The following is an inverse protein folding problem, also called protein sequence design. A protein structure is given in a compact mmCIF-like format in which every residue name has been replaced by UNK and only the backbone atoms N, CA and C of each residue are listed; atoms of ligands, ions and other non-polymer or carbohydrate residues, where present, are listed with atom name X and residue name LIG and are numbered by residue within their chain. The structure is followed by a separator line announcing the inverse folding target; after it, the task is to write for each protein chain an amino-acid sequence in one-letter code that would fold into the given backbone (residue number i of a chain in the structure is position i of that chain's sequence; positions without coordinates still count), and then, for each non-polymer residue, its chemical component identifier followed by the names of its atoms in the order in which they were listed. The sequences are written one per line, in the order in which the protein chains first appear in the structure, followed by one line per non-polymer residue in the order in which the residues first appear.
data_IF_395096821426
#
_entry.id   IF_395096821426
#
_cell.length_a   1.000
_cell.length_b   1.000
_cell.length_c   1.000
_cell.angle_alpha   90.00
_cell.angle_beta   90.00
_cell.angle_gamma   90.00
#
_symmetry.space_group_name_H-M   'P 1'
#
loop_
_entity.id
_entity.type
_entity.pdbx_description
1 polymer ?
#
# COMPACT_ATOMS: atom_id res chain seq x y z
N UNK A 1 -17.46 13.26 -9.77
CA UNK A 1 -16.22 12.66 -9.93
C UNK A 1 -15.33 13.54 -10.87
N UNK A 2 -14.63 13.86 -11.15
CA UNK A 2 -13.99 14.17 -12.11
C UNK A 2 -13.32 13.27 -13.59
N UNK A 3 -13.51 13.66 -14.58
CA UNK A 3 -13.11 13.06 -16.12
C UNK A 3 -14.45 11.50 -16.47
N UNK A 4 -13.17 11.65 -17.43
CA UNK A 4 -14.08 10.17 -17.90
C UNK A 4 -14.04 8.94 -18.09
N UNK A 5 -14.62 8.53 -17.55
CA UNK A 5 -14.13 7.08 -16.53
C UNK A 5 -13.57 5.87 -17.87
N UNK A 6 -12.16 6.21 -17.51
CA UNK A 6 -10.78 5.09 -18.26
C UNK A 6 -10.39 4.15 -17.31
N UNK A 7 -11.00 2.94 -17.05
CA UNK A 7 -10.14 2.04 -16.55
C UNK A 7 -9.07 1.54 -16.73
N UNK A 8 -8.34 1.20 -15.53
CA UNK A 8 -6.76 0.58 -15.88
C UNK A 8 -6.69 -0.67 -14.60
N UNK A 9 -5.85 -1.33 -15.10
CA UNK A 9 -5.40 -2.54 -14.19
C UNK A 9 -3.83 -2.47 -14.18
N UNK A 10 -3.39 -2.87 -15.55
CA UNK A 10 -2.23 -2.62 -15.97
C UNK A 10 -1.85 -2.04 -16.78
N UNK A 11 -0.10 -1.19 -16.31
CA UNK A 11 0.25 -0.45 -17.65
C UNK A 11 0.40 -0.99 -18.74
N UNK A 12 0.95 0.04 -19.57
CA UNK A 12 0.64 -0.34 -21.31
C UNK A 12 1.95 0.45 -21.90
N UNK A 13 2.65 -0.26 -22.80
CA UNK A 13 4.06 -0.20 -24.18
C UNK A 13 4.37 1.53 -24.07
N UNK A 14 3.37 2.25 -23.62
CA UNK A 14 2.52 3.67 -24.45
C UNK A 14 2.92 4.76 -23.25
N UNK A 15 2.80 3.83 -22.05
CA UNK A 15 3.09 5.00 -20.79
C UNK A 15 4.20 4.76 -20.33
N UNK A 16 5.37 4.49 -21.00
CA UNK A 16 6.73 4.49 -20.23
C UNK A 16 7.31 5.89 -20.17
N UNK A 17 6.86 6.86 -20.70
CA UNK A 17 7.22 8.53 -20.35
C UNK A 17 6.34 9.05 -19.40
N UNK A 18 5.45 8.72 -19.11
CA UNK A 18 4.81 9.03 -18.12
C UNK A 18 5.32 8.53 -16.41
N UNK A 19 5.59 7.08 -16.83
CA UNK A 19 6.27 5.95 -15.62
C UNK A 19 7.71 6.52 -15.47
N UNK A 20 8.12 6.80 -16.36
CA UNK A 20 9.75 7.87 -16.49
C UNK A 20 9.40 9.09 -15.61
N UNK A 21 8.85 9.88 -15.59
CA UNK A 21 8.16 11.06 -14.98
C UNK A 21 7.73 10.92 -13.65
N UNK A 22 7.10 10.21 -13.28
CA UNK A 22 6.80 9.94 -12.19
C UNK A 22 7.75 9.15 -11.05
N UNK A 23 9.05 8.28 -11.60
CA UNK A 23 10.14 8.03 -11.09
C UNK A 23 10.94 9.40 -10.87
N UNK A 24 11.20 10.08 -11.56
CA UNK A 24 11.73 11.34 -11.61
C UNK A 24 11.41 12.56 -10.52
N UNK A 25 9.75 12.29 -10.40
CA UNK A 25 9.48 12.96 -9.36
C UNK A 25 10.03 12.23 -7.84
N UNK A 26 9.33 10.79 -7.92
CA UNK A 26 10.27 10.36 -6.79
C UNK A 26 11.70 10.37 -6.45
N UNK A 27 12.69 10.10 -7.45
CA UNK A 27 13.70 10.40 -7.21
C UNK A 27 13.98 11.44 -6.73
N UNK A 28 13.12 13.07 -6.95
CA UNK A 28 13.50 14.37 -6.40
C UNK A 28 12.66 14.39 -4.99
N UNK A 29 11.76 13.72 -5.06
CA UNK A 29 11.39 13.45 -3.06
C UNK A 29 12.13 13.15 -2.67
N UNK A 30 12.63 11.90 -2.73
CA UNK A 30 14.00 11.50 -2.27
C UNK A 30 15.16 12.21 -1.53
N UNK A 31 15.56 12.64 -2.75
CA UNK A 31 16.85 13.88 -2.37
C UNK A 31 16.34 14.99 -1.90
N UNK A 32 15.54 15.46 -2.45
CA UNK A 32 15.11 17.00 -1.12
C UNK A 32 14.68 16.35 0.17
N UNK A 33 13.79 15.24 0.42
CA UNK A 33 13.47 15.12 1.72
C UNK A 33 14.66 14.68 2.43
N UNK A 34 15.34 13.61 2.11
CA UNK A 34 16.56 12.84 2.84
C UNK A 34 17.94 13.81 2.95
N UNK A 35 18.11 14.33 1.56
CA UNK A 35 19.48 14.96 1.19
C UNK A 35 20.37 13.87 0.33
N UNK A 36 21.50 14.26 0.05
CA UNK A 36 22.26 13.20 -1.42
C UNK A 36 22.88 11.90 0.14
N UNK A 37 23.44 12.65 1.22
CA UNK A 37 24.09 11.61 1.78
C UNK A 37 23.14 10.30 2.71
N UNK A 38 22.18 10.48 2.88
CA UNK A 38 20.83 10.16 3.75
C UNK A 38 20.73 8.35 2.80
N UNK A 39 21.09 7.62 3.84
CA UNK A 39 20.67 6.28 3.51
C UNK A 39 19.83 5.74 2.89
N UNK A 40 18.30 6.20 3.29
CA UNK A 40 17.17 6.48 2.15
C UNK A 40 17.63 6.66 0.72
N UNK A 41 17.92 7.71 0.35
CA UNK A 41 18.60 8.12 -0.85
C UNK A 41 19.43 7.39 -1.74
N UNK A 42 20.68 6.87 -0.98
CA UNK A 42 21.28 5.86 -1.03
C UNK A 42 20.58 4.48 -1.52
N UNK A 43 19.50 4.48 -0.85
CA UNK A 43 19.26 2.87 -1.16
C UNK A 43 17.85 3.26 -2.67
N UNK A 44 16.95 4.50 -2.27
CA UNK A 44 15.77 4.84 -3.12
C UNK A 44 16.18 5.06 -4.60
N UNK A 45 17.61 6.05 -4.59
CA UNK A 45 17.61 6.13 -5.86
C UNK A 45 18.05 5.10 -7.12
N UNK A 46 18.72 4.04 -6.60
CA UNK A 46 19.25 2.50 -7.33
C UNK A 46 17.74 2.31 -7.32
N UNK A 47 16.87 2.06 -6.44
CA UNK A 47 15.11 1.74 -6.62
C UNK A 47 14.66 2.25 -8.04
N UNK A 48 14.69 3.20 -7.86
CA UNK A 48 14.10 4.31 -8.93
C UNK A 48 14.89 3.83 -10.41
N UNK A 49 16.03 3.69 -10.44
CA UNK A 49 17.07 3.28 -12.05
C UNK A 49 16.37 1.88 -12.07
N UNK A 50 16.36 0.99 -10.93
CA UNK A 50 15.45 -0.76 -11.89
C UNK A 50 14.45 -0.18 -11.99
N UNK A 51 13.64 0.45 -11.06
CA UNK A 51 12.45 0.38 -11.58
C UNK A 51 12.19 1.19 -13.21
N UNK A 52 12.91 2.30 -13.45
CA UNK A 52 13.29 2.54 -14.87
C UNK A 52 13.60 1.49 -15.58
N UNK A 53 14.37 0.37 -15.42
CA UNK A 53 14.82 -0.25 -16.71
C UNK A 53 14.16 -1.23 -16.33
N UNK A 54 13.25 -1.99 -15.79
CA UNK A 54 12.41 -3.30 -15.44
C UNK A 54 10.97 -2.50 -16.18
N UNK A 55 10.90 -1.42 -16.46
CA UNK A 55 9.19 -1.24 -17.24
C UNK A 55 9.33 -1.57 -18.63
N UNK A 56 10.30 -1.33 -19.17
CA UNK A 56 10.69 -1.61 -21.10
C UNK A 56 10.54 -2.89 -21.03
N UNK A 57 11.78 -3.63 -20.22
CA UNK A 57 11.49 -4.78 -20.07
C UNK A 57 10.53 -5.79 -19.65
N UNK A 58 9.27 -5.05 -19.14
CA UNK A 58 8.24 -6.44 -18.86
C UNK A 58 6.97 -5.64 -19.72
N UNK A 59 6.68 -4.14 -20.07
CA UNK A 59 5.52 -3.91 -20.65
C UNK A 59 6.57 -3.36 -22.12
N UNK A 60 7.25 -2.91 -22.68
CA UNK A 60 8.03 -3.07 -24.37
C UNK A 60 7.54 -1.34 -24.07
N UNK A 61 8.28 -0.84 -25.18
CA UNK A 61 7.95 0.57 -25.45
C UNK A 61 7.33 0.98 -26.45
N UNK A 62 7.12 2.31 -26.50
CA UNK A 62 5.71 2.64 -27.09
C UNK A 62 6.01 4.47 -26.79
N UNK A 63 6.42 5.22 -27.49
CA UNK A 63 6.51 6.81 -27.66
C UNK A 63 5.10 7.44 -27.98
N UNK A 64 4.82 8.36 -26.39
CA UNK A 64 3.66 8.99 -26.76
C UNK A 64 3.63 10.16 -25.67
N UNK A 65 3.10 11.17 -25.96
CA UNK A 65 3.51 12.36 -25.26
C UNK A 65 2.53 11.80 -23.78
N UNK A 66 3.87 12.13 -22.52
CA UNK A 66 3.15 12.13 -21.35
C UNK A 66 1.99 12.77 -21.12
N UNK A 67 1.11 12.27 -20.80
CA UNK A 67 -0.69 12.48 -20.25
C UNK A 67 -0.09 13.71 -19.10
N UNK A 68 0.71 14.11 -18.39
CA UNK A 68 1.10 15.33 -17.57
C UNK A 68 0.75 15.99 -18.51
N UNK A 69 1.81 16.54 -20.00
CA UNK A 69 2.18 17.32 -20.88
C UNK A 69 0.59 17.66 -21.59
N UNK A 70 -0.30 16.52 -21.97
CA UNK A 70 -1.46 16.42 -22.72
C UNK A 70 -2.62 17.08 -22.22
N UNK A 71 -2.38 16.33 -20.87
CA UNK A 71 -3.71 16.56 -19.96
C UNK A 71 -3.35 17.72 -19.00
N UNK A 72 -2.46 18.88 -18.52
CA UNK A 72 -2.32 18.94 -17.72
C UNK A 72 -3.10 19.62 -16.30
N UNK A 73 -4.57 19.78 -16.88
CA UNK A 73 -5.47 19.50 -16.27
C UNK A 73 -5.79 18.85 -15.03
N UNK A 74 -5.54 17.50 -15.53
CA UNK A 74 -5.49 16.31 -14.72
C UNK A 74 -4.98 16.61 -13.02
N UNK A 75 -3.46 16.93 -13.28
CA UNK A 75 -2.69 17.14 -11.79
C UNK A 75 -3.53 17.82 -11.29
N UNK A 76 -4.18 19.23 -11.87
CA UNK A 76 -5.00 20.16 -11.13
C UNK A 76 -6.02 19.30 -9.90
N UNK A 77 -6.53 18.54 -10.83
CA UNK A 77 -7.84 17.85 -10.61
C UNK A 77 -7.83 16.86 -9.36
N UNK A 78 -6.55 15.87 -9.71
CA UNK A 78 -6.02 15.19 -8.83
C UNK A 78 -6.11 15.85 -7.52
N UNK A 79 -5.06 16.46 -7.08
CA UNK A 79 -4.49 17.73 -6.25
C UNK A 79 -6.05 18.30 -5.80
N UNK A 80 -6.61 19.08 -6.60
CA UNK A 80 -7.88 19.32 -5.51
C UNK A 80 -8.70 18.22 -5.15
N UNK A 81 -9.07 17.09 -5.88
CA UNK A 81 -9.74 16.06 -5.06
C UNK A 81 -9.39 15.38 -4.15
N UNK A 82 -7.70 15.60 -3.56
CA UNK A 82 -6.97 14.96 -2.44
C UNK A 82 -7.27 15.77 -1.24
N UNK A 83 -6.75 16.91 -1.80
CA UNK A 83 -7.48 18.29 -0.33
C UNK A 83 -8.77 18.07 0.36
N UNK A 84 -9.39 17.81 -1.08
CA UNK A 84 -11.25 18.09 -0.62
C UNK A 84 -11.70 16.96 0.08
N UNK A 85 -10.75 16.04 0.02
CA UNK A 85 -11.17 14.12 0.44
C UNK A 85 -10.27 14.34 2.18
N UNK A 86 -9.57 15.44 2.50
CA UNK A 86 -8.78 15.84 4.14
C UNK A 86 -10.19 15.66 4.63
N UNK A 87 -10.21 14.48 5.76
CA UNK A 87 -10.63 14.70 6.89
C UNK A 87 -10.74 15.55 7.96
N UNK A 88 -11.15 15.83 8.87
CA UNK A 88 -10.95 16.61 10.18
C UNK A 88 -9.69 16.12 11.23
N UNK A 89 -9.90 14.67 11.11
CA UNK A 89 -9.10 14.26 11.97
C UNK A 89 -7.48 14.85 11.81
N UNK A 90 -7.28 14.36 10.16
CA UNK A 90 -6.04 15.14 10.09
C UNK A 90 -5.62 16.83 10.40
N UNK A 91 -6.61 17.64 10.51
CA UNK A 91 -6.39 18.89 11.18
C UNK A 91 -6.26 18.76 12.39
N UNK A 92 -7.35 18.18 12.70
CA UNK A 92 -6.84 17.64 14.52
C UNK A 92 -5.47 17.63 14.96
N UNK A 93 -5.01 16.51 14.32
CA UNK A 93 -3.55 15.93 14.60
C UNK A 93 -2.55 17.22 14.16
N UNK A 94 -2.75 17.98 13.18
CA UNK A 94 -1.57 18.89 12.87
C UNK A 94 -1.65 20.24 13.85
N UNK A 95 -3.20 20.58 14.49
CA UNK A 95 -3.49 21.58 15.18
C UNK A 95 -2.48 21.23 16.61
N UNK A 96 -2.63 20.19 17.05
CA UNK A 96 -2.13 19.26 17.88
C UNK A 96 -0.16 19.33 18.09
N UNK A 97 0.18 18.88 16.50
CA UNK A 97 1.66 19.11 17.01
C UNK A 97 2.04 20.75 16.77
N UNK A 98 1.02 21.47 16.72
CA UNK A 98 1.60 22.74 16.26
C UNK A 98 1.41 23.69 17.61
N UNK A 99 0.52 23.24 18.13
CA UNK A 99 -0.01 23.41 19.73
C UNK A 99 1.07 22.92 20.23
N UNK A 100 1.37 21.97 20.13
CA UNK A 100 2.79 21.27 21.10
C UNK A 100 3.95 22.48 20.92
N UNK A 101 4.55 22.70 19.62
CA UNK A 101 5.69 23.76 19.19
C UNK A 101 5.55 24.85 20.00
N UNK A 102 4.16 25.52 19.75
CA UNK A 102 4.01 26.76 20.52
C UNK A 102 4.41 26.87 21.68
N UNK A 103 3.36 25.76 22.78
CA UNK A 103 3.63 25.67 23.93
C UNK A 103 5.47 25.35 24.21
N UNK A 104 5.77 25.01 23.57
CA UNK A 104 7.35 24.18 23.74
C UNK A 104 8.26 25.75 23.70
N UNK A 105 7.44 26.83 23.03
CA UNK A 105 8.34 28.05 23.00
C UNK A 105 8.23 28.95 23.80
N UNK A 106 6.58 28.57 24.44
CA UNK A 106 5.99 29.75 25.60
C UNK A 106 6.20 29.36 27.19
N UNK A 107 7.13 28.15 27.15
CA UNK A 107 7.01 27.89 28.27
C UNK A 107 8.66 27.02 28.12
N UNK A 108 9.34 27.74 28.27
CA UNK A 108 11.06 27.43 27.76
C UNK A 108 11.79 26.46 29.33
N UNK A 109 11.36 27.28 30.42
CA UNK A 109 11.82 26.89 31.54
C UNK A 109 10.88 25.11 32.20
N UNK A 110 10.23 24.68 31.37
CA UNK A 110 9.76 23.42 31.26
C UNK A 110 10.88 22.88 30.85
N UNK A 111 10.99 21.18 31.30
CA UNK A 111 12.18 20.18 31.06
C UNK A 111 11.62 19.73 29.62
N UNK A 112 11.45 20.48 28.70
CA UNK A 112 10.88 19.85 27.17
C UNK A 112 11.15 18.65 26.20
N UNK A 113 13.43 18.45 27.05
CA UNK A 113 14.05 17.59 26.11
C UNK A 113 14.03 17.56 24.39
N UNK A 114 13.77 18.77 24.30
CA UNK A 114 13.39 18.41 22.55
C UNK A 114 14.74 17.65 22.07
N UNK A 115 16.19 17.63 22.63
CA UNK A 115 17.53 17.13 21.66
C UNK A 115 17.10 15.59 22.11
N UNK A 116 16.41 15.25 23.15
CA UNK A 116 16.21 14.12 23.51
C UNK A 116 15.75 13.08 22.76
N UNK A 117 14.58 13.88 23.05
CA UNK A 117 12.94 13.77 22.08
C UNK A 117 13.37 13.45 20.59
N UNK A 118 14.05 14.04 20.27
CA UNK A 118 14.41 14.26 18.35
C UNK A 118 15.38 13.03 18.00
N UNK A 119 16.21 12.82 19.14
CA UNK A 119 16.99 11.30 18.79
C UNK A 119 16.49 10.25 18.95
N UNK A 120 15.39 9.81 19.96
CA UNK A 120 14.21 8.86 20.14
C UNK A 120 13.66 8.99 18.63
N UNK A 121 13.09 10.47 18.59
CA UNK A 121 12.18 10.35 17.07
C UNK A 121 12.69 9.01 16.07
N UNK A 122 14.07 10.18 15.54
CA UNK A 122 15.19 9.49 14.55
C UNK A 122 15.48 8.20 14.99
N UNK A 123 15.31 7.63 15.89
CA UNK A 123 15.87 6.32 16.42
C UNK A 123 14.26 4.96 16.11
N UNK A 124 13.30 5.45 16.34
CA UNK A 124 12.11 4.83 16.44
C UNK A 124 11.81 4.86 14.44
N UNK A 125 12.57 6.03 14.11
CA UNK A 125 12.14 5.63 12.63
C UNK A 125 12.94 4.93 11.78
N UNK A 126 14.10 4.64 12.42
CA UNK A 126 15.17 3.85 11.63
C UNK A 126 14.89 2.30 11.97
N UNK A 127 14.25 2.24 13.73
CA UNK A 127 13.85 0.82 13.96
C UNK A 127 12.17 0.33 12.93
N UNK A 128 11.48 1.40 13.31
CA UNK A 128 10.30 1.09 12.42
C UNK A 128 11.09 0.92 10.14
N UNK A 129 11.81 1.39 9.60
CA UNK A 129 12.34 1.06 8.67
C UNK A 129 12.86 -0.18 8.94
N UNK A 130 14.13 -0.73 9.58
CA UNK A 130 14.90 -2.03 9.23
C UNK A 130 14.19 -3.07 9.69
N UNK A 131 12.46 -3.16 10.92
CA UNK A 131 11.81 -4.04 11.33
C UNK A 131 11.10 -4.48 9.95
N UNK A 132 10.67 -3.13 9.34
CA UNK A 132 9.75 -3.48 8.47
C UNK A 132 10.47 -3.70 6.88
N UNK A 133 11.57 -3.64 6.83
CA UNK A 133 12.55 -4.12 5.74
C UNK A 133 12.71 -5.37 6.04
N UNK A 134 13.44 -5.83 7.20
CA UNK A 134 13.65 -7.09 7.46
C UNK A 134 12.48 -7.94 7.18
N UNK A 135 11.50 -7.77 7.62
CA UNK A 135 10.10 -8.65 7.49
C UNK A 135 9.94 -8.78 6.38
N UNK A 136 9.99 -7.88 5.28
CA UNK A 136 9.83 -7.54 3.80
C UNK A 136 11.23 -8.63 3.46
N UNK A 137 12.12 -8.26 3.70
CA UNK A 137 13.08 -9.34 3.13
C UNK A 137 13.43 -11.06 3.70
N UNK A 138 12.51 -11.61 4.93
CA UNK A 138 12.28 -12.81 5.12
C UNK A 138 11.30 -13.17 4.09
N UNK A 139 10.38 -12.32 3.60
CA UNK A 139 9.27 -12.40 3.10
C UNK A 139 9.47 -13.57 1.80
N UNK A 140 10.57 -12.43 0.92
CA UNK A 140 10.75 -12.14 -0.21
C UNK A 140 12.05 -13.79 -0.12
N UNK A 141 13.22 -14.05 0.75
CA UNK A 141 13.72 -15.51 0.99
C UNK A 141 12.25 -16.44 0.39
N UNK A 142 11.67 -16.43 1.34
CA UNK A 142 9.90 -17.44 1.40
C UNK A 142 9.39 -17.56 0.17
N UNK A 143 9.37 -16.52 -0.50
CA UNK A 143 8.94 -16.71 -2.04
C UNK A 143 9.36 -17.18 -2.81
N UNK A 144 11.14 -17.04 -2.40
CA UNK A 144 12.40 -17.09 -3.60
C UNK A 144 12.48 -18.72 -3.48
N UNK A 145 12.40 -18.93 -2.14
CA UNK A 145 12.54 -20.87 -1.67
C UNK A 145 11.44 -21.44 -2.51
N UNK A 146 10.03 -21.02 -2.15
CA UNK A 146 9.42 -21.62 -2.84
C UNK A 146 8.48 -21.21 -4.25
N UNK A 147 9.61 -20.71 -4.94
CA UNK A 147 9.20 -20.01 -6.48
C UNK A 147 8.55 -20.88 -7.22
N UNK A 148 8.42 -22.23 -7.06
CA UNK A 148 7.80 -22.93 -8.44
C UNK A 148 6.24 -23.17 -7.82
N UNK A 149 5.97 -23.02 -6.94
CA UNK A 149 4.53 -23.20 -5.86
C UNK A 149 4.26 -21.55 -6.41
N UNK A 150 4.82 -20.76 -5.99
CA UNK A 150 4.96 -19.13 -6.69
C UNK A 150 4.09 -19.09 -7.90
N UNK A 151 4.78 -19.72 -9.01
CA UNK A 151 4.76 -19.56 -10.16
C UNK A 151 3.23 -20.47 -10.22
N UNK A 152 3.35 -21.96 -10.12
CA UNK A 152 1.77 -22.90 -10.06
C UNK A 152 0.72 -22.31 -9.91
N UNK A 153 0.71 -21.13 -8.22
CA UNK A 153 -0.29 -20.57 -8.40
C UNK A 153 -1.10 -19.61 -9.01
N UNK A 154 0.53 -18.81 -9.70
CA UNK A 154 -0.06 -17.64 -10.87
C UNK A 154 -0.15 -18.36 -12.14
N UNK A 155 0.08 -19.06 -12.32
CA UNK A 155 0.12 -20.05 -14.15
C UNK A 155 -1.78 -20.07 -14.26
N UNK A 156 -2.49 -20.05 -12.50
CA UNK A 156 -3.79 -20.24 -12.98
C UNK A 156 -4.56 -19.13 -12.55
N UNK A 157 -3.77 -17.88 -12.98
CA UNK A 157 -4.42 -16.89 -12.70
C UNK A 157 -4.03 -15.52 -13.71
N UNK A 158 -4.41 -14.41 -14.23
CA UNK A 158 -4.50 -13.58 -14.75
C UNK A 158 -2.88 -13.18 -15.40
N UNK A 159 -1.85 -13.64 -14.51
CA UNK A 159 -0.33 -13.68 -14.25
C UNK A 159 0.15 -14.32 -15.16
N UNK A 160 -0.30 -15.32 -15.71
CA UNK A 160 -0.01 -16.84 -16.24
C UNK A 160 1.19 -16.16 -17.38
N UNK A 161 0.53 -15.22 -18.14
CA UNK A 161 1.30 -14.41 -19.32
C UNK A 161 2.66 -14.29 -18.77
N UNK A 162 2.90 -13.38 -17.46
CA UNK A 162 3.95 -13.03 -16.74
C UNK A 162 5.16 -14.19 -16.56
N UNK A 163 4.40 -15.08 -16.02
CA UNK A 163 5.21 -16.30 -15.64
C UNK A 163 5.38 -17.18 -16.10
N UNK A 164 4.94 -17.70 -17.40
CA UNK A 164 4.86 -19.14 -18.60
C UNK A 164 6.12 -19.36 -18.08
N UNK A 165 7.46 -18.79 -18.30
CA UNK A 165 8.35 -19.14 -17.90
C UNK A 165 9.03 -19.42 -17.01
N UNK A 166 9.24 -20.02 -16.30
CA UNK A 166 10.06 -20.60 -15.10
C UNK A 166 11.06 -19.70 -14.82
N UNK A 167 12.43 -18.81 -15.72
CA UNK A 167 12.91 -17.86 -15.22
C UNK A 167 12.38 -16.66 -15.21
N UNK A 168 11.22 -16.69 -15.16
CA UNK A 168 10.49 -15.08 -14.99
C UNK A 168 9.82 -14.88 -13.74
N UNK A 169 9.60 -15.90 -13.11
CA UNK A 169 8.84 -15.85 -11.53
C UNK A 169 9.88 -14.84 -10.77
N UNK A 170 11.01 -15.42 -10.81
CA UNK A 170 12.17 -14.91 -9.68
C UNK A 170 12.37 -13.21 -10.04
N UNK A 171 12.37 -12.82 -11.35
CA UNK A 171 12.36 -11.40 -12.11
C UNK A 171 10.83 -10.70 -11.11
N UNK A 172 10.25 -11.38 -11.23
CA UNK A 172 8.94 -10.74 -10.94
C UNK A 172 8.80 -10.95 -9.58
N UNK A 173 9.28 -11.65 -8.58
CA UNK A 173 9.63 -11.45 -7.01
C UNK A 173 10.38 -10.90 -6.90
N UNK A 174 11.71 -10.76 -7.48
CA UNK A 174 12.68 -9.50 -7.18
C UNK A 174 11.53 -8.39 -7.43
N UNK A 175 11.02 -7.68 -8.63
CA UNK A 175 10.37 -6.53 -8.56
C UNK A 175 9.29 -6.27 -7.80
N UNK A 176 8.65 -7.33 -7.43
CA UNK A 176 7.54 -7.05 -5.98
C UNK A 176 8.07 -6.61 -5.07
N UNK A 177 9.65 -7.33 -4.67
CA UNK A 177 10.30 -6.25 -3.42
C UNK A 177 10.75 -5.46 -3.45
N UNK A 178 11.65 -4.70 -4.64
CA UNK A 178 11.97 -3.66 -5.37
C UNK A 178 11.03 -2.57 -5.19
N UNK A 179 9.52 -2.72 -6.13
CA UNK A 179 8.37 -1.93 -5.62
C UNK A 179 7.71 -1.56 -3.98
N UNK A 180 7.87 -2.41 -3.53
CA UNK A 180 6.93 -2.11 -2.13
C UNK A 180 8.42 -1.63 -1.05
N UNK A 181 10.05 -1.83 -1.05
CA UNK A 181 10.92 -0.79 -0.69
C UNK A 181 10.66 0.17 -1.00
N UNK A 182 10.45 0.80 -2.86
CA UNK A 182 10.90 2.09 -2.95
C UNK A 182 9.27 2.93 -2.34
N UNK A 183 8.22 2.04 -2.59
CA UNK A 183 6.92 2.76 -2.15
C UNK A 183 6.92 3.11 -0.76
N UNK A 184 7.67 2.04 0.18
CA UNK A 184 7.69 2.50 1.81
C UNK A 184 9.14 3.36 1.91
N UNK A 185 10.10 3.71 1.65
CA UNK A 185 11.00 4.62 1.33
C UNK A 185 10.08 6.72 1.11
N UNK A 186 9.22 5.82 0.28
CA UNK A 186 8.60 7.37 -0.57
C UNK A 186 7.34 7.82 0.57
N UNK A 187 6.55 7.05 1.16
CA UNK A 187 5.44 6.77 1.86
C UNK A 187 5.84 7.72 3.71
N UNK A 188 7.66 7.54 3.75
CA UNK A 188 7.76 7.68 4.96
C UNK A 188 8.09 9.49 4.60
N UNK A 189 8.65 10.02 4.01
CA UNK A 189 8.77 10.99 3.61
C UNK A 189 7.97 11.95 4.82
N UNK A 190 6.68 12.15 4.55
CA UNK A 190 5.91 12.98 5.35
C UNK A 190 6.59 12.94 7.45
N UNK A 191 6.43 11.30 7.52
CA UNK A 191 7.04 11.55 9.02
C UNK A 191 8.36 11.80 9.47
N UNK A 192 9.54 11.68 8.10
CA UNK A 192 10.66 12.11 8.36
C UNK A 192 10.61 13.83 8.50
N UNK A 193 10.09 14.24 7.43
CA UNK A 193 10.03 15.77 7.74
C UNK A 193 9.10 16.18 9.08
N UNK A 194 7.97 15.52 9.04
CA UNK A 194 7.50 16.21 10.69
C UNK A 194 8.93 16.32 11.47
N UNK A 195 9.49 14.75 11.76
CA UNK A 195 10.83 14.72 12.80
C UNK A 195 11.93 15.70 12.77
N UNK A 196 11.87 16.01 11.57
CA UNK A 196 13.61 16.59 11.57
C UNK A 196 13.10 18.46 11.42
N UNK A 197 11.63 18.81 11.40
CA UNK A 197 10.95 20.04 11.68
C UNK A 197 10.49 20.36 13.03
N UNK A 198 9.73 19.78 13.33
CA UNK A 198 9.09 19.65 14.60
C UNK A 198 9.76 19.47 15.85
N UNK A 199 9.50 20.15 16.64
CA UNK A 199 9.76 20.05 18.31
C UNK A 199 8.87 18.96 19.32
N UNK A 200 9.31 18.03 19.64
CA UNK A 200 8.70 16.98 20.56
C UNK A 200 8.65 17.37 22.16
N UNK A 201 7.75 17.31 23.31
CA UNK A 201 7.98 17.61 24.35
C UNK A 201 7.37 16.21 25.25
N UNK A 202 8.88 15.98 25.92
CA UNK A 202 8.86 14.53 27.24
C UNK A 202 7.80 15.22 27.99
N UNK A 203 7.66 16.81 28.48
CA UNK A 203 6.37 16.90 29.66
C UNK A 203 5.25 16.55 28.39
N UNK A 204 4.67 16.75 27.64
CA UNK A 204 3.57 16.87 26.93
C UNK A 204 3.22 15.26 26.72
N UNK A 205 4.33 14.52 26.24
CA UNK A 205 4.27 13.43 25.82
C UNK A 205 2.85 12.31 26.01
N UNK A 206 2.72 11.95 27.91
CA UNK A 206 1.61 11.33 27.90
C UNK A 206 0.21 11.89 27.62
N UNK A 207 -0.06 13.31 27.53
CA UNK A 207 -1.24 14.29 26.90
C UNK A 207 -1.67 13.51 25.35
N UNK A 208 -0.16 14.13 24.37
CA UNK A 208 0.25 13.82 23.46
C UNK A 208 -0.19 12.26 22.66
N UNK A 209 0.03 11.69 23.57
CA UNK A 209 -0.36 10.18 23.09
C UNK A 209 -1.50 9.93 23.16
N UNK A 210 -2.24 9.99 24.28
CA UNK A 210 -3.46 9.62 24.31
C UNK A 210 -4.49 10.57 23.18
N UNK A 211 -4.02 12.05 22.81
CA UNK A 211 -5.03 12.59 22.15
C UNK A 211 -4.89 11.67 20.52
N UNK A 212 -3.54 11.62 20.39
CA UNK A 212 -2.94 11.13 19.31
C UNK A 212 -4.22 9.44 18.68
N UNK A 213 -4.11 8.73 19.89
CA UNK A 213 -5.20 7.28 20.20
C UNK A 213 -6.61 7.98 19.92
N UNK A 214 -6.95 8.92 20.05
CA UNK A 214 -8.32 9.18 20.24
C UNK A 214 -8.71 10.02 18.82
N UNK A 215 -7.46 10.95 18.31
CA UNK A 215 -7.33 10.99 16.95
C UNK A 215 -7.69 9.89 15.53
N UNK A 216 -6.65 8.50 15.89
CA UNK A 216 -6.46 7.77 15.40
C UNK A 216 -7.85 6.88 15.65
N UNK A 217 -8.40 6.33 16.56
CA UNK A 217 -9.37 6.03 16.49
C UNK A 217 -11.06 6.55 15.66
N UNK A 218 -11.33 7.77 15.24
CA UNK A 218 -11.95 8.74 14.69
C UNK A 218 -11.64 8.25 13.08
N UNK A 219 -10.22 8.31 12.95
CA UNK A 219 -9.72 8.22 11.82
C UNK A 219 -10.19 6.94 10.74
N UNK A 220 -9.91 6.05 12.03
CA UNK A 220 -10.19 4.69 11.45
C UNK A 220 -11.64 4.03 11.21
N UNK A 221 -12.53 5.07 11.79
CA UNK A 221 -14.30 4.69 11.20
C UNK A 221 -14.36 5.46 10.08
N UNK A 222 -13.46 6.29 9.51
CA UNK A 222 -14.21 6.82 8.30
C UNK A 222 -13.25 6.10 6.92
N UNK A 223 -12.41 5.26 7.20
CA UNK A 223 -11.12 4.72 6.24
C UNK A 223 -11.42 4.25 5.04
N UNK A 224 -12.50 3.28 5.50
CA UNK A 224 -13.05 2.63 4.33
C UNK A 224 -13.69 3.59 3.33
N UNK A 225 -14.45 3.99 3.78
CA UNK A 225 -15.47 5.43 2.67
C UNK A 225 -14.28 5.99 2.21
N UNK A 226 -13.28 6.90 2.76
CA UNK A 226 -12.07 7.02 1.92
C UNK A 226 -11.02 6.44 1.40
N UNK A 227 -11.01 5.05 1.36
CA UNK A 227 -10.17 4.23 0.51
C UNK A 227 -10.73 3.76 -0.57
N UNK A 228 -12.29 3.55 -0.44
CA UNK A 228 -12.93 3.00 -1.93
C UNK A 228 -12.91 4.23 -2.52
N UNK A 229 -13.13 5.62 -2.45
CA UNK A 229 -13.27 6.79 -3.33
C UNK A 229 -11.59 7.16 -3.84
N UNK A 230 -10.75 7.05 -3.36
CA UNK A 230 -9.33 7.03 -3.66
C UNK A 230 -9.30 6.07 -4.84
N UNK A 231 -9.07 4.54 -4.36
CA UNK A 231 -9.01 3.48 -5.04
C UNK A 231 -9.93 3.63 -5.78
N UNK A 232 -11.16 3.47 -6.07
CA UNK A 232 -12.12 3.86 -7.43
C UNK A 232 -11.05 5.08 -8.45
N UNK A 233 -10.67 6.04 -7.97
CA UNK A 233 -9.94 6.81 -9.06
C UNK A 233 -9.05 6.23 -9.34
N UNK A 234 -8.22 5.78 -8.71
CA UNK A 234 -6.53 4.92 -9.06
C UNK A 234 -7.05 3.81 -10.12
N UNK A 235 -8.18 3.69 -9.86
CA UNK A 235 -8.63 2.48 -11.45
C UNK A 235 -9.39 3.28 -12.23
N UNK A 236 -10.70 4.14 -12.51
CA UNK A 236 -11.20 4.97 -12.88
C UNK A 236 -10.42 6.15 -13.96
N UNK A 237 -9.31 6.62 -13.05
CA UNK A 237 -8.49 7.70 -13.89
C UNK A 237 -7.32 7.34 -14.87
N UNK A 238 -7.08 7.64 -15.62
CA UNK A 238 -5.45 7.11 -16.64
C UNK A 238 -4.82 7.88 -16.00
N UNK A 239 -4.92 9.34 -15.35
CA UNK A 239 -3.66 9.97 -14.44
C UNK A 239 -3.21 9.60 -13.22
N UNK A 240 -4.94 9.25 -12.06
CA UNK A 240 -4.60 8.89 -10.94
C UNK A 240 -3.89 7.18 -11.28
N UNK A 241 -4.38 6.53 -12.36
CA UNK A 241 -3.21 5.07 -12.35
C UNK A 241 -2.51 5.33 -12.63
N UNK A 242 -1.23 5.77 -13.60
CA UNK A 242 -0.21 6.17 -14.67
C UNK A 242 0.47 6.75 -13.28
N UNK A 243 0.47 7.50 -13.04
CA UNK A 243 0.99 8.20 -11.84
C UNK A 243 1.03 7.71 -10.20
N UNK A 244 0.29 7.56 -10.09
CA UNK A 244 -0.21 7.21 -8.08
C UNK A 244 -0.14 5.65 -7.84
N UNK A 245 -1.49 5.10 -8.38
CA UNK A 245 -1.87 3.57 -7.86
C UNK A 245 -1.37 2.45 -8.52
N UNK A 246 -1.01 2.77 -10.00
CA UNK A 246 -0.72 1.74 -11.31
C UNK A 246 0.70 0.85 -10.89
N UNK A 247 1.77 1.31 -9.99
CA UNK A 247 2.78 0.57 -9.48
C UNK A 247 2.44 -0.14 -8.43
N UNK A 248 1.70 -0.38 -7.82
CA UNK A 248 0.90 -0.98 -7.05
C UNK A 248 0.60 -2.51 -7.33
N UNK A 249 -0.37 -2.04 -8.79
CA UNK A 249 -0.64 -3.35 -9.44
C UNK A 249 0.82 -4.10 -10.66
N UNK A 250 1.54 -3.50 -10.62
CA UNK A 250 2.36 -3.68 -11.77
C UNK A 250 3.41 -4.71 -11.36
N UNK A 251 3.41 -4.77 -10.00
CA UNK A 251 3.40 -5.76 -8.92
C UNK A 251 3.45 -7.54 -8.66
N UNK A 252 3.56 -8.72 -8.39
CA UNK A 252 3.46 -9.36 -8.78
C UNK A 252 2.32 -9.27 -7.39
N UNK A 253 0.98 -9.50 -6.96
CA UNK A 253 -0.10 -9.93 -6.33
C UNK A 253 0.17 -10.61 -4.66
N UNK A 254 1.27 -9.77 -4.40
CA UNK A 254 1.94 -10.56 -2.87
C UNK A 254 2.27 -9.92 -1.68
N UNK A 255 2.75 -10.37 -0.34
CA UNK A 255 3.15 -9.70 0.70
C UNK A 255 4.44 -8.37 0.44
N UNK A 256 5.26 -8.66 -0.51
CA UNK A 256 6.00 -8.06 -1.00
C UNK A 256 5.83 -6.14 -1.16
N UNK A 257 4.93 -6.20 -1.98
CA UNK A 257 3.81 -4.79 -2.47
C UNK A 257 3.50 -4.29 -1.13
N UNK A 258 3.03 -4.42 0.26
CA UNK A 258 2.28 -4.37 0.72
C UNK A 258 3.20 -2.70 1.65
N UNK A 259 2.14 -1.88 1.47
CA UNK A 259 2.84 -0.38 2.04
C UNK A 259 1.46 0.33 1.75
N UNK A 260 0.36 0.01 2.56
CA UNK A 260 -0.78 0.47 2.52
C UNK A 260 -1.80 0.43 1.60
N UNK A 261 -1.73 -0.64 0.83
CA UNK A 261 -1.95 -0.59 -0.66
C UNK A 261 -1.48 0.34 -1.67
N UNK A 262 -0.57 0.99 -1.71
CA UNK A 262 -0.19 2.46 -2.17
C UNK A 262 0.59 2.32 -3.42
N UNK A 263 0.74 2.87 -4.84
CA UNK A 263 1.98 3.19 -5.51
C UNK A 263 2.66 4.47 -5.12
N UNK A 264 3.80 4.12 -5.84
CA UNK A 264 4.92 4.96 -5.08
C UNK A 264 4.84 6.90 -4.64
N UNK A 265 4.08 7.90 -5.56
CA UNK A 265 2.94 8.84 -4.98
C UNK A 265 1.89 8.84 -4.58
N UNK A 266 1.16 7.96 -4.80
CA UNK A 266 0.22 7.39 -4.07
C UNK A 266 0.67 7.49 -2.60
N UNK A 267 1.21 6.68 -1.95
CA UNK A 267 1.85 6.24 -0.95
C UNK A 267 2.44 8.21 -0.26
N UNK A 268 3.05 8.79 -0.95
CA UNK A 268 3.31 10.17 -0.39
C UNK A 268 2.36 11.15 -0.45
N UNK A 269 1.30 11.24 -1.43
CA UNK A 269 0.11 11.56 -0.74
C UNK A 269 -1.24 11.18 0.22
N UNK A 270 -1.05 9.95 0.55
CA UNK A 270 -2.07 9.46 1.20
C UNK A 270 -0.88 9.81 2.93
N UNK A 271 -0.09 9.76 2.88
CA UNK A 271 1.30 10.19 4.18
C UNK A 271 0.71 11.53 4.57
N UNK A 272 0.74 12.41 3.69
CA UNK A 272 1.25 13.86 3.45
C UNK A 272 -0.44 14.60 3.73
N UNK A 273 -1.31 13.97 3.28
CA UNK A 273 -2.60 14.56 3.24
C UNK A 273 -3.82 13.91 3.44
N UNK A 274 -3.60 12.65 3.59
CA UNK A 274 -4.69 12.18 4.00
C UNK A 274 -4.74 11.51 5.71
N UNK A 275 -3.77 10.52 5.99
CA UNK A 275 -3.17 10.31 7.71
C UNK A 275 -3.18 11.33 7.97
N UNK A 276 -3.46 11.14 9.15
CA UNK A 276 -3.06 12.16 10.35
C UNK A 276 -1.59 11.59 11.56
N UNK A 277 -1.54 10.40 10.60
CA UNK A 277 0.05 9.79 11.29
C UNK A 277 1.29 10.48 11.52
N UNK A 278 1.90 11.21 10.23
CA UNK A 278 3.07 11.56 10.75
C UNK A 278 2.91 12.70 11.80
N UNK A 279 1.63 13.25 11.99
CA UNK A 279 1.76 14.43 12.82
C UNK A 279 1.70 13.92 14.07
N UNK A 280 1.62 13.14 14.55
CA UNK A 280 1.26 12.01 15.96
C UNK A 280 2.63 12.50 16.73
N UNK A 281 2.68 12.27 18.02
CA UNK A 281 4.00 12.37 18.51
C UNK A 281 5.31 10.62 18.19
N UNK A 282 5.83 11.16 18.14
CA UNK A 282 7.19 9.57 17.51
C UNK A 282 7.04 9.00 18.21
N UNK A 283 6.28 7.70 19.18
CA UNK A 283 6.05 6.72 19.47
C UNK A 283 4.87 6.11 19.00
N UNK A 284 3.82 7.16 18.97
CA UNK A 284 2.34 6.84 18.29
C UNK A 284 2.50 6.96 16.90
N UNK A 285 2.90 7.60 15.88
CA UNK A 285 3.30 7.47 14.91
C UNK A 285 3.98 6.34 14.35
N UNK A 286 5.31 5.65 15.10
CA UNK A 286 6.12 4.61 15.10
C UNK A 286 5.10 3.61 15.11
N UNK A 287 4.67 3.40 16.40
CA UNK A 287 3.45 2.43 16.53
C UNK A 287 2.37 2.28 15.19
N UNK A 288 2.11 3.33 14.74
CA UNK A 288 0.98 3.17 13.99
C UNK A 288 1.36 2.77 12.57
N UNK A 289 2.56 3.33 11.91
CA UNK A 289 3.70 3.49 10.61
C UNK A 289 3.87 1.48 10.60
N UNK A 290 3.99 1.46 11.79
CA UNK A 290 4.28 -0.20 11.97
C UNK A 290 3.50 -1.24 11.58
N UNK A 291 2.70 -0.88 12.48
CA UNK A 291 1.19 -1.87 12.81
C UNK A 291 0.33 -1.67 11.11
N UNK A 292 0.38 -0.39 10.73
CA UNK A 292 -0.18 -0.62 9.23
C UNK A 292 0.58 -1.19 8.08
N UNK A 293 1.91 -0.99 8.03
CA UNK A 293 2.13 -1.44 7.03
C UNK A 293 2.74 -3.20 7.09
N UNK A 294 2.81 -3.69 8.76
CA UNK A 294 3.09 -4.95 8.55
C UNK A 294 1.71 -5.53 8.33
N UNK A 295 0.48 -4.79 8.75
CA UNK A 295 -0.66 -5.49 8.37
C UNK A 295 -1.11 -5.53 6.79
N UNK A 296 -0.82 -4.24 6.32
CA UNK A 296 -1.22 -4.23 5.00
C UNK A 296 0.01 -5.20 4.30
N UNK A 297 0.90 -5.51 4.32
CA UNK A 297 1.64 -6.57 4.04
C UNK A 297 0.99 -8.20 4.14
N UNK A 298 0.81 -8.07 5.59
CA UNK A 298 -0.21 -9.42 5.58
C UNK A 298 -1.74 -9.83 4.57
N UNK A 299 -2.28 -8.39 4.75
CA UNK A 299 -3.20 -8.53 3.87
C UNK A 299 -3.16 -8.59 2.36
N UNK A 300 -1.91 -8.13 1.88
CA UNK A 300 -1.50 -8.61 0.78
C UNK A 300 -0.99 -9.82 0.30
N UNK A 301 -0.82 -10.65 1.28
CA UNK A 301 -0.63 -12.15 0.69
C UNK A 301 -1.74 -12.68 -0.07
N UNK A 302 -1.70 -12.97 -1.10
CA UNK A 302 -2.42 -13.48 -2.17
C UNK A 302 -2.03 -15.00 -2.57
N UNK A 303 -1.28 -15.17 -2.68
CA UNK A 303 -0.29 -16.60 -2.79
C UNK A 303 -0.76 -17.20 -1.80
N UNK A 304 -1.59 -18.28 -1.93
CA UNK A 304 -1.92 -19.17 -0.53
C UNK A 304 -0.84 -20.37 -0.32
N UNK A 305 -0.45 -20.39 0.96
CA UNK A 305 0.92 -21.35 1.60
C UNK A 305 2.12 -20.87 1.46
N UNK A 306 2.09 -19.24 0.75
CA UNK A 306 3.35 -18.84 0.94
C UNK A 306 3.46 -17.80 2.30
N UNK A 307 4.41 -17.49 3.29
CA UNK A 307 4.37 -17.16 4.11
C UNK A 307 4.46 -15.47 3.55
N UNK A 308 3.86 -14.28 4.42
CA UNK A 308 3.07 -14.84 5.26
C UNK A 308 1.78 -15.75 5.30
N UNK A 309 1.66 -16.99 6.07
CA UNK A 309 0.65 -17.68 5.81
C UNK A 309 -0.93 -17.11 6.64
N UNK A 310 -1.16 -16.59 5.84
CA UNK A 310 -2.81 -15.77 6.33
C UNK A 310 -3.61 -17.55 6.50
N UNK A 311 -4.10 -17.36 7.67
CA UNK A 311 -5.35 -18.47 7.51
C UNK A 311 -6.61 -18.77 6.85
N UNK A 312 -6.70 -19.94 6.44
CA UNK A 312 -8.19 -20.17 5.03
C UNK A 312 -9.41 -19.26 5.70
N UNK A 313 -9.49 -18.79 6.79
CA UNK A 313 -10.77 -18.44 7.44
C UNK A 313 -10.52 -17.21 7.18
N UNK A 314 -9.49 -16.63 7.36
CA UNK A 314 -8.90 -15.37 7.24
C UNK A 314 -9.23 -15.23 5.86
N UNK A 315 -9.01 -15.94 5.04
CA UNK A 315 -8.84 -15.47 3.56
C UNK A 315 -10.42 -15.84 3.15
N UNK A 316 -11.23 -16.32 3.70
CA UNK A 316 -12.59 -16.34 3.74
C UNK A 316 -13.22 -15.16 4.11
N UNK A 317 -12.96 -14.45 5.00
CA UNK A 317 -13.49 -13.23 5.02
C UNK A 317 -12.89 -11.90 4.72
N UNK A 318 -12.29 -12.04 3.72
CA UNK A 318 -11.39 -10.75 3.23
C UNK A 318 -11.37 -10.68 1.42
N UNK A 319 -11.71 -10.08 0.72
CA UNK A 319 -11.51 -9.65 -0.93
C UNK A 319 -11.11 -9.24 -1.68
N UNK A 320 -10.46 -8.03 -0.47
CA UNK A 320 -10.03 -6.78 -1.49
C UNK A 320 -9.24 -7.69 -2.45
N UNK A 321 -8.37 -8.55 -2.35
CA UNK A 321 -7.15 -8.88 -2.75
C UNK A 321 -7.98 -9.15 -3.97
N UNK A 322 -8.87 -9.87 -4.62
CA UNK A 322 -9.44 -10.15 -5.45
C UNK A 322 -8.97 -9.66 -6.99
N UNK A 323 -8.91 -8.34 -6.53
CA UNK A 323 -8.83 -7.24 -7.60
C UNK A 323 -7.80 -7.07 -8.13
N UNK A 324 -6.55 -7.97 -7.54
CA UNK A 324 -5.37 -7.56 -8.23
C UNK A 324 -5.09 -9.23 -9.37
N UNK A 325 -5.88 -9.89 -9.12
CA UNK A 325 -5.76 -11.01 -10.18
C UNK A 325 -7.53 -9.95 -11.63
N UNK A 326 -6.79 -9.09 -12.00
CA UNK A 326 -6.92 -8.04 -13.03
C UNK A 326 -8.49 -7.83 -13.45
N UNK A 327 -9.14 -7.73 -11.77
CA UNK A 327 -10.21 -7.02 -12.09
C UNK A 327 -10.28 -5.91 -11.08
N UNK A 328 -11.14 -5.04 -11.41
CA UNK A 328 -10.81 -3.76 -10.72
C UNK A 328 -12.01 -3.61 -9.07
N UNK A 329 -12.90 -4.84 -9.13
CA UNK A 329 -13.62 -4.67 -7.84
C UNK A 329 -13.28 -5.96 -7.31
N UNK A 330 -13.22 -5.54 -5.62
CA UNK A 330 -13.62 -4.88 -4.95
C UNK A 330 -12.79 -3.45 -4.78
N UNK A 331 -13.44 -2.53 -4.40
CA UNK A 331 -12.37 -1.39 -4.62
C UNK A 331 -12.13 -0.89 -3.02
N UNK A 332 -13.60 -1.26 -1.63
CA UNK A 332 -13.15 -1.54 -0.53
C UNK A 332 -12.15 -2.04 -0.08
N UNK A 333 -12.12 -1.99 1.70
CA UNK A 333 -11.64 -2.99 2.00
C UNK A 333 -12.05 -4.76 1.91
N UNK A 334 -13.19 -4.62 1.62
CA UNK A 334 -13.94 -5.79 1.37
C UNK A 334 -13.83 -7.12 2.41
N UNK A 335 -13.78 -6.31 3.03
CA UNK A 335 -14.08 -7.26 4.73
C UNK A 335 -15.90 -7.81 5.14
N UNK A 336 -15.97 -9.22 5.25
CA UNK A 336 -17.20 -9.24 5.68
C UNK A 336 -16.86 -10.63 6.84
N UNK A 337 -17.69 -9.65 8.12
CA UNK A 337 -17.56 -10.70 9.14
C UNK A 337 -19.37 -10.83 9.67
N UNK A 338 -19.95 -10.53 8.69
CA UNK A 338 -21.42 -11.20 9.33
C UNK A 338 -21.50 -13.16 8.75
N UNK A 339 -20.28 -13.71 8.25
CA UNK A 339 -20.53 -14.66 8.08
C UNK A 339 -20.11 -15.66 9.26
N UNK A 340 -20.24 -16.64 9.52
CA UNK A 340 -19.98 -17.68 10.63
C UNK A 340 -18.77 -17.60 10.29
N UNK A 341 -17.82 -17.01 11.76
CA UNK A 341 -16.54 -16.85 11.93
C UNK A 341 -16.08 -17.55 13.29
N UNK A 342 -15.12 -18.69 13.96
CA UNK A 342 -14.37 -18.87 14.70
C UNK A 342 -14.32 -17.61 16.12
N UNK A 343 -14.72 -18.34 17.85
CA UNK A 343 -14.10 -17.33 18.44
C UNK A 343 -13.40 -16.60 18.29
N UNK A 344 -11.77 -17.64 18.13
CA UNK A 344 -10.74 -16.94 17.68
C UNK A 344 -10.33 -15.60 17.02
N UNK A 345 -11.02 -15.37 15.79
CA UNK A 345 -10.98 -14.27 14.95
C UNK A 345 -11.74 -13.41 15.18
N UNK A 346 -12.65 -14.16 15.56
CA UNK A 346 -13.62 -12.85 16.62
C UNK A 346 -13.46 -11.90 17.15
N UNK A 347 -12.19 -12.78 18.33
CA UNK A 347 -11.54 -12.19 19.44
C UNK A 347 -10.62 -11.22 18.83
N UNK A 348 -10.04 -11.70 17.61
CA UNK A 348 -8.73 -10.94 16.86
C UNK A 348 -9.55 -9.26 16.06
N UNK A 349 -10.32 -9.77 16.02
CA UNK A 349 -11.04 -8.64 14.90
C UNK A 349 -12.61 -7.35 16.52
N UNK A 350 -12.08 -7.99 17.13
CA UNK A 350 -12.95 -7.21 18.36
C UNK A 350 -13.01 -5.77 18.27
N UNK A 351 -11.36 -4.88 18.08
CA UNK A 351 -10.70 -3.83 18.41
C UNK A 351 -11.04 -2.66 17.03
N UNK A 352 -11.39 -4.17 15.99
CA UNK A 352 -12.02 -3.11 14.76
C UNK A 352 -13.21 -2.30 14.81
N UNK A 353 -13.38 -0.81 14.05
CA UNK A 353 -14.69 -0.50 14.08
C UNK A 353 -15.37 -1.03 13.15
N UNK A 354 -16.99 -1.41 13.40
CA UNK A 354 -17.66 -1.98 12.25
C UNK A 354 -17.79 -1.57 10.60
N UNK A 355 -17.57 -0.33 10.88
CA UNK A 355 -17.41 0.43 9.43
C UNK A 355 -16.17 -0.56 8.48
N UNK A 356 -15.12 -1.10 9.20
CA UNK A 356 -13.81 -1.82 8.79
C UNK A 356 -14.30 -3.62 8.70
N UNK A 357 -14.73 -4.07 9.82
CA UNK A 357 -15.69 -5.31 9.64
C UNK A 357 -16.40 -5.55 8.71
N UNK A 358 -17.34 -4.69 7.90
CA UNK A 358 -18.68 -5.21 7.07
C UNK A 358 -18.05 -4.23 6.03
N UNK A 359 -16.79 -3.68 5.77
CA UNK A 359 -16.43 -2.54 4.65
C UNK A 359 -17.03 -3.06 3.03
N UNK A 360 -17.21 -4.67 2.48
CA UNK A 360 -17.75 -5.03 1.95
C UNK A 360 -19.15 -4.23 1.65
N UNK A 361 -19.96 -3.99 2.04
CA UNK A 361 -21.50 -3.39 1.86
C UNK A 361 -21.63 -2.31 1.42
N UNK A 362 -20.16 -1.21 1.72
CA UNK A 362 -20.16 -0.03 1.02
C UNK A 362 -19.76 -0.50 -1.14
N UNK A 363 -18.73 -1.46 -1.33
CA UNK A 363 -18.78 -2.51 -2.67
C UNK A 363 -20.46 -2.72 -2.95
N UNK A 364 -21.08 -3.80 -2.73
CA UNK A 364 -22.59 -3.71 -2.37
C UNK A 364 -23.44 -2.60 -2.52
N UNK A 365 -23.68 -1.73 -1.92
CA UNK A 365 -24.36 -0.36 -2.25
C UNK A 365 -24.53 -0.16 -3.54
N UNK A 366 -22.42 0.38 -3.77
CA UNK A 366 -22.80 1.21 -4.46
C UNK A 366 -22.14 0.83 -6.58
N UNK A 367 -21.56 -0.25 -6.47
CA UNK A 367 -21.29 -1.06 -7.78
C UNK A 367 -22.05 -2.22 -7.70
N UNK A 368 -22.57 -3.14 -6.71
CA UNK A 368 -23.98 -4.32 -6.97
C UNK A 368 -22.46 -5.53 -6.55
N UNK A 369 -21.29 -5.10 -6.08
CA UNK A 369 -20.52 -6.55 -5.72
C UNK A 369 -21.05 -7.92 -5.04
N UNK A 370 -20.94 -8.94 -5.53
CA UNK A 370 -21.70 -10.06 -5.05
C UNK A 370 -20.28 -10.36 -4.76
N UNK A 371 -20.63 -11.07 -2.74
CA UNK A 371 -19.92 -11.41 -1.77
C UNK A 371 -19.42 -12.67 -2.11
N UNK A 372 -20.29 -13.91 -2.45
CA UNK A 372 -20.30 -15.30 -3.03
C UNK A 372 -20.49 -15.10 -4.39
N UNK A 373 -19.70 -14.56 -5.11
CA UNK A 373 -19.40 -14.42 -6.88
C UNK A 373 -18.31 -15.45 -7.53
N UNK A 374 -18.21 -16.05 -8.48
CA UNK A 374 -17.81 -16.88 -9.43
C UNK A 374 -16.45 -16.68 -8.77
N UNK A 375 -15.91 -15.47 -8.83
CA UNK A 375 -14.49 -15.56 -8.55
C UNK A 375 -13.89 -15.70 -6.76
N UNK A 376 -14.75 -15.55 -6.05
CA UNK A 376 -14.09 -15.63 -5.14
C UNK A 376 -14.44 -17.28 -4.69
N UNK A 377 -15.17 -18.16 -5.21
CA UNK A 377 -15.08 -19.13 -5.09
C UNK A 377 -14.05 -20.02 -6.03
N UNK A 378 -13.51 -19.10 -6.82
CA UNK A 378 -12.47 -19.35 -7.95
C UNK A 378 -11.36 -19.13 -6.53
N UNK A 379 -10.85 -18.61 -6.35
CA UNK A 379 -9.91 -18.06 -5.40
C UNK A 379 -9.89 -18.69 -4.47
N UNK A 380 -10.99 -19.15 -3.43
CA UNK A 380 -11.19 -20.19 -2.69
C UNK A 380 -11.02 -21.98 -3.02
N UNK A 381 -10.95 -22.08 -4.43
CA UNK A 381 -10.60 -23.13 -5.08
C UNK A 381 -9.02 -22.77 -4.99
N UNK A 382 -8.43 -22.54 -5.20
CA UNK A 382 -7.08 -22.03 -5.09
C UNK A 382 -6.12 -22.25 -3.41
N UNK A 383 -7.11 -21.73 -2.67
CA UNK A 383 -6.47 -21.49 -1.75
C UNK A 383 -6.82 -22.85 -0.81
N UNK A 384 -7.88 -23.49 -1.42
CA UNK A 384 -8.08 -24.97 -0.86
C UNK A 384 -7.25 -25.92 -1.35
N UNK A 385 -6.52 -25.24 -2.46
CA UNK A 385 -5.47 -26.71 -3.73
C UNK A 385 -4.12 -26.21 -3.18
N UNK A 386 -3.37 -25.06 -2.44
CA UNK A 386 -1.95 -24.70 -2.51
C UNK A 386 -1.61 -24.11 -0.75
N UNK A 387 -3.34 -24.01 -0.03
CA UNK A 387 -2.97 -23.59 1.46
C UNK A 387 -2.41 -24.04 2.43
N UNK A 388 -2.40 -25.24 1.78
CA UNK A 388 -1.51 -26.84 3.16
C UNK A 388 -0.83 -27.65 2.18
N UNK A 389 -0.43 -27.05 0.83
CA UNK A 389 0.24 -28.38 0.30
C UNK A 389 1.74 -28.21 0.43
N UNK A 390 2.04 -29.28 0.94
CA UNK A 390 3.41 -29.02 1.25
C UNK A 390 4.31 -29.57 -0.12
N UNK A 391 4.92 -28.71 -0.78
CA UNK A 391 5.90 -28.42 -2.09
C UNK A 391 5.53 -29.45 -2.99
N UNK A 392 4.53 -29.38 -3.52
CA UNK A 392 3.83 -30.14 -4.62
C UNK A 392 4.58 -29.98 -5.89
N UNK A 393 4.72 -31.26 -6.50
CA UNK A 393 5.87 -31.27 -7.99
C UNK A 393 4.99 -30.38 -8.75
N UNK A 394 5.50 -29.60 -9.75
CA UNK A 394 4.86 -28.74 -10.61
C UNK A 394 4.08 -29.63 -11.68
N UNK A 395 2.92 -29.36 -11.42
CA UNK A 395 2.02 -30.43 -12.35
C UNK A 395 1.96 -29.83 -13.92
N UNK A 396 1.73 -30.37 -15.14
CA UNK A 396 1.75 -30.08 -16.26
C UNK A 396 0.47 -29.03 -16.55
N UNK A 397 0.36 -28.13 -17.42
CA UNK A 397 -0.80 -27.28 -17.09
C UNK A 397 -1.29 -27.47 -18.18
N UNK A 398 -2.72 -27.41 -16.98
CA UNK A 398 -3.81 -27.66 -17.88
C UNK A 398 -3.87 -27.33 -19.17
N UNK A 399 -4.56 -28.22 -20.38
CA UNK A 399 -4.95 -27.62 -21.63
C UNK A 399 -6.51 -27.55 -21.25
N UNK A 400 -6.68 -26.39 -21.46
CA UNK A 400 -8.15 -25.81 -21.15
C UNK A 400 -8.80 -24.87 -20.72
N UNK A 401 -8.31 -23.65 -20.40
CA UNK A 401 -9.38 -22.49 -19.80
C UNK A 401 -9.06 -21.75 -21.52
N UNK A 402 -10.29 -21.31 -21.97
CA UNK A 402 -10.65 -20.61 -23.40
C UNK A 402 -10.43 -19.14 -22.45
N UNK A 403 -9.54 -18.36 -23.09
CA UNK A 403 -9.39 -17.12 -23.35
C UNK A 403 -9.88 -16.13 -23.67
N UNK A 404 -11.49 -16.48 -23.83
CA UNK A 404 -12.22 -15.43 -24.15
C UNK A 404 -13.08 -14.53 -22.98
N UNK A 405 -12.25 -13.57 -22.51
CA UNK A 405 -13.05 -12.26 -22.04
C UNK A 405 -12.04 -11.69 -21.76
N UNK A 406 -11.32 -10.91 -22.91
CA UNK A 406 -10.28 -10.10 -22.53
C UNK A 406 -11.48 -8.90 -23.28
N UNK A 407 -12.30 -7.82 -22.95
CA UNK A 407 -12.77 -6.76 -23.96
C UNK A 407 -12.56 -5.58 -22.62
#
# INVERSE_FOLDING_TARGET
MYGARKQRINYQDKDLLDYALMIVVCAALIWFAYGPRHLMTVIGLPLCGFMLVTFPLRHGVKWKVPLALRRPQEIVYSLVHKVRNIKPQYFIALALLALENYLIAVTPDLPHHVAWTHQVAVGLFWAHFIFIAGYRSVILAAHLMKKDHVRNVLMESVWKSNVERESRVVPEIVHAYCTGMLTHIVYLIPWYLVIRYANFSLVFMPLTCVLAFVVQKRSVKNLNDWFYRDHWLGHNSEFDFVYLHGTHHDALPCALIGVAGNGYLEGFFRSALAFPIPFYNPLVAAFFYTADVKVDMELHQYIPGVYPKLSREFLSVIQHSLHHYGRLEPYGFAINLDQPISAELKKRTSVLPDELKYSIRLDEQLNGYEWDGPRFRWFMDLVHKYHDTPDAPPREPADGLDARAQG
#
